data_IF_895062889324
#
_entry.id   IF_895062889324
#
_cell.length_a   1.000
_cell.length_b   1.000
_cell.length_c   1.000
_cell.angle_alpha   90.00
_cell.angle_beta   90.00
_cell.angle_gamma   90.00
#
_symmetry.space_group_name_H-M   'P 1'
#
loop_
_entity.id
_entity.type
_entity.pdbx_description
1 polymer ?
#
# COMPACT_ATOMS: atom_id res chain seq x y z
N UNK A 1 -9.58 -20.13 -7.79
CA UNK A 1 -10.57 -20.51 -9.40
C UNK A 1 -8.59 -21.09 -9.85
N UNK A 2 -8.69 -22.24 -10.27
CA UNK A 2 -7.46 -23.41 -11.28
C UNK A 2 -8.12 -23.99 -12.42
N UNK A 3 -7.44 -23.01 -13.20
CA UNK A 3 -7.68 -23.42 -14.68
C UNK A 3 -6.73 -23.96 -15.51
N UNK A 4 -6.74 -25.27 -16.57
CA UNK A 4 -6.01 -25.90 -17.31
C UNK A 4 -6.17 -25.97 -18.63
N UNK A 5 -4.98 -25.75 -19.39
CA UNK A 5 -4.74 -26.00 -20.97
C UNK A 5 -3.81 -27.33 -21.20
N UNK A 6 -4.23 -28.50 -21.54
CA UNK A 6 -3.28 -29.07 -21.25
C UNK A 6 -2.35 -29.63 -20.01
N UNK A 7 -1.31 -29.81 -19.98
CA UNK A 7 -0.17 -29.78 -19.36
C UNK A 7 -0.19 -28.55 -18.72
N UNK A 8 -0.51 -27.24 -18.89
CA UNK A 8 -0.18 -26.14 -18.16
C UNK A 8 -1.33 -25.71 -16.96
N UNK A 9 -1.16 -25.72 -16.02
CA UNK A 9 -2.23 -25.62 -15.20
C UNK A 9 -2.10 -23.95 -14.49
N UNK A 10 -2.88 -23.23 -13.99
CA UNK A 10 -2.77 -21.47 -13.74
C UNK A 10 -3.67 -21.12 -12.62
N UNK A 11 -3.60 -20.69 -11.15
CA UNK A 11 -4.45 -20.51 -10.50
C UNK A 11 -4.32 -18.96 -10.73
N UNK A 12 -5.92 -17.82 -10.56
CA UNK A 12 -6.50 -17.20 -9.89
C UNK A 12 -6.74 -16.83 -8.87
N UNK A 13 -6.77 -15.74 -7.58
CA UNK A 13 -7.33 -15.62 -6.73
C UNK A 13 -7.90 -14.03 -6.47
N UNK A 14 -9.15 -14.22 -5.76
CA UNK A 14 -9.37 -12.55 -5.03
C UNK A 14 -10.00 -12.86 -4.04
N UNK A 15 -9.90 -11.46 -3.68
CA UNK A 15 -10.79 -11.15 -1.73
C UNK A 15 -11.00 -9.86 -2.01
N UNK A 16 -12.02 -9.91 -1.18
CA UNK A 16 -12.61 -8.43 -0.78
C UNK A 16 -13.16 -8.28 0.61
N UNK A 17 -12.90 -7.17 1.03
CA UNK A 17 -13.43 -6.80 2.56
C UNK A 17 -13.60 -5.59 3.38
N UNK A 18 -14.02 -5.01 4.45
CA UNK A 18 -13.88 -3.74 4.41
C UNK A 18 -14.78 -3.74 6.01
N UNK A 19 -14.96 -2.51 6.31
CA UNK A 19 -15.84 -2.33 7.73
C UNK A 19 -17.40 -2.54 7.76
N UNK A 20 -18.02 -2.76 6.63
CA UNK A 20 -19.43 -2.92 6.64
C UNK A 20 -19.98 -4.14 6.92
N UNK A 21 -21.62 -4.26 7.34
CA UNK A 21 -21.86 -5.64 7.99
C UNK A 21 -21.78 -7.06 6.76
N UNK A 22 -21.27 -7.82 7.25
CA UNK A 22 -21.08 -9.20 7.12
C UNK A 22 -22.05 -9.79 5.64
N UNK A 23 -23.51 -9.01 5.58
CA UNK A 23 -24.54 -9.29 4.53
C UNK A 23 -24.16 -8.44 3.58
N UNK A 24 -23.78 -7.25 3.01
CA UNK A 24 -22.83 -6.81 2.43
C UNK A 24 -22.01 -7.34 1.36
N UNK A 25 -20.90 -8.15 1.95
CA UNK A 25 -20.10 -9.16 1.16
C UNK A 25 -20.60 -10.48 1.00
N UNK A 26 -21.67 -11.28 1.11
CA UNK A 26 -22.13 -12.13 1.05
C UNK A 26 -23.17 -12.08 0.15
N UNK A 27 -23.52 -10.94 -0.71
CA UNK A 27 -24.71 -11.10 -1.98
C UNK A 27 -24.30 -11.78 -3.08
N UNK A 28 -25.09 -12.31 -3.49
CA UNK A 28 -24.70 -13.32 -4.94
C UNK A 28 -24.40 -12.24 -6.13
N UNK A 29 -24.34 -10.93 -6.21
CA UNK A 29 -23.60 -9.70 -7.23
C UNK A 29 -22.26 -9.59 -6.29
N UNK A 30 -21.81 -9.83 -5.23
CA UNK A 30 -20.08 -9.33 -4.43
C UNK A 30 -19.87 -10.96 -4.74
N UNK A 31 -20.29 -12.11 -4.14
CA UNK A 31 -19.05 -13.30 -4.44
C UNK A 31 -19.06 -13.70 -6.00
N UNK A 32 -20.20 -13.55 -6.44
CA UNK A 32 -20.01 -13.79 -8.33
C UNK A 32 -18.96 -12.74 -8.47
N UNK A 33 -18.92 -11.65 -8.47
CA UNK A 33 -17.75 -10.79 -9.15
C UNK A 33 -16.25 -11.71 -8.49
N UNK A 34 -15.69 -12.01 -7.71
CA UNK A 34 -14.83 -12.02 -6.73
C UNK A 34 -14.37 -13.34 -7.57
N UNK A 35 -15.30 -14.15 -7.52
CA UNK A 35 -15.05 -15.84 -8.60
C UNK A 35 -14.83 -15.30 -9.73
N UNK A 36 -15.61 -14.42 -10.84
CA UNK A 36 -15.23 -13.81 -12.22
C UNK A 36 -13.68 -13.27 -12.57
N UNK A 37 -13.66 -12.57 -11.61
CA UNK A 37 -11.98 -11.70 -10.97
C UNK A 37 -11.17 -12.66 -10.88
N UNK A 38 -11.26 -13.73 -10.10
CA UNK A 38 -10.40 -14.62 -9.80
C UNK A 38 -9.84 -15.72 -10.78
N UNK A 39 -10.95 -16.12 -12.04
CA UNK A 39 -10.98 -16.55 -13.17
C UNK A 39 -10.34 -15.99 -13.97
N UNK A 40 -10.44 -14.65 -14.58
CA UNK A 40 -10.11 -13.84 -15.70
C UNK A 40 -8.26 -14.07 -15.22
N UNK A 41 -7.54 -13.42 -13.48
CA UNK A 41 -6.94 -13.85 -13.39
C UNK A 41 -6.06 -15.38 -13.67
N UNK A 42 -6.62 -16.38 -14.11
CA UNK A 42 -6.65 -17.71 -13.91
C UNK A 42 -6.53 -18.07 -15.18
N UNK A 43 -6.63 -17.21 -16.48
CA UNK A 43 -7.05 -17.28 -17.66
C UNK A 43 -6.09 -16.54 -18.26
N UNK A 44 -5.94 -15.46 -18.09
CA UNK A 44 -4.62 -14.35 -17.76
C UNK A 44 -3.16 -15.08 -17.71
N UNK A 45 -3.24 -15.70 -16.78
CA UNK A 45 -1.94 -16.50 -16.58
C UNK A 45 -1.79 -17.50 -17.54
N UNK A 46 -2.72 -18.50 -17.65
CA UNK A 46 -2.46 -19.19 -18.90
C UNK A 46 -1.79 -18.90 -19.97
N UNK A 47 -1.67 -17.53 -20.44
CA UNK A 47 -1.46 -17.25 -21.85
C UNK A 47 -0.26 -15.93 -21.31
N UNK A 48 0.26 -16.12 -20.11
CA UNK A 48 1.53 -15.02 -20.03
C UNK A 48 2.78 -15.88 -20.16
N UNK A 49 3.71 -15.38 -20.59
CA UNK A 49 4.72 -15.19 -20.95
C UNK A 49 6.30 -14.57 -20.35
N UNK A 50 7.64 -14.97 -20.23
CA UNK A 50 8.75 -14.74 -19.17
C UNK A 50 8.69 -13.23 -19.64
N UNK A 51 8.60 -12.68 -18.22
CA UNK A 51 8.52 -11.05 -18.16
C UNK A 51 10.50 -10.71 -18.59
N UNK A 52 10.58 -10.06 -19.33
CA UNK A 52 12.03 -9.23 -19.50
C UNK A 52 12.40 -8.95 -18.45
N UNK A 53 13.76 -9.24 -18.10
CA UNK A 53 14.79 -8.55 -17.22
C UNK A 53 15.37 -7.71 -17.38
N UNK A 54 15.78 -7.14 -16.57
CA UNK A 54 16.67 -5.81 -17.28
C UNK A 54 15.97 -4.55 -16.41
N UNK A 55 16.78 -3.40 -16.65
CA UNK A 55 15.68 -2.17 -15.59
C UNK A 55 15.29 -1.50 -16.39
N UNK A 56 13.62 -0.86 -16.48
CA UNK A 56 12.73 -0.45 -17.16
C UNK A 56 11.91 0.30 -16.29
N UNK A 57 11.19 1.02 -17.32
CA UNK A 57 10.21 1.95 -17.07
C UNK A 57 9.17 1.26 -15.96
N UNK A 58 8.45 1.70 -14.85
CA UNK A 58 7.08 0.47 -15.14
C UNK A 58 6.09 1.44 -14.47
N UNK A 59 4.62 1.73 -15.17
CA UNK A 59 3.83 2.40 -14.63
C UNK A 59 3.10 1.60 -13.47
N UNK A 60 2.53 1.93 -12.43
CA UNK A 60 1.78 1.13 -11.39
C UNK A 60 0.45 1.31 -11.44
N UNK A 61 -1.02 0.47 -12.41
CA UNK A 61 -2.44 0.77 -11.78
C UNK A 61 -2.68 1.12 -10.64
N UNK A 62 -3.94 1.59 -10.54
CA UNK A 62 -4.38 1.33 -9.26
C UNK A 62 -4.31 0.55 -8.21
N UNK A 63 -5.15 0.65 -7.04
CA UNK A 63 -5.16 -0.50 -6.04
C UNK A 63 -3.83 -1.35 -5.64
N UNK A 64 -4.14 -2.73 -5.81
CA UNK A 64 -2.67 -3.62 -5.50
C UNK A 64 -1.41 -2.83 -5.37
N UNK A 65 -1.32 -2.62 -6.39
CA UNK A 65 0.18 -1.60 -6.94
C UNK A 65 0.49 -0.54 -5.69
N UNK A 66 -0.36 0.30 -4.81
CA UNK A 66 0.04 0.83 -3.89
C UNK A 66 0.39 -0.19 -2.42
N UNK A 67 0.70 -1.27 -2.86
CA UNK A 67 2.21 -2.16 -1.92
C UNK A 67 3.29 -1.58 -1.89
N UNK A 68 3.43 -0.85 -3.04
CA UNK A 68 4.25 0.19 -3.22
C UNK A 68 4.87 0.78 -2.05
N UNK A 69 3.59 1.97 -2.01
CA UNK A 69 3.34 2.66 -1.16
C UNK A 69 3.90 2.49 0.77
N UNK A 70 3.08 0.92 1.12
CA UNK A 70 3.31 0.29 1.84
C UNK A 70 4.57 0.08 2.54
N UNK A 71 5.31 -0.64 1.57
CA UNK A 71 6.86 -1.38 1.67
C UNK A 71 7.86 0.20 1.49
N UNK A 72 8.02 1.00 0.39
CA UNK A 72 9.14 1.91 -0.09
C UNK A 72 8.82 3.06 0.91
N UNK A 73 7.40 3.35 1.59
CA UNK A 73 7.58 4.20 2.22
C UNK A 73 6.50 4.45 3.65
N UNK A 74 5.60 3.76 3.30
CA UNK A 74 4.66 3.30 4.94
C UNK A 74 5.42 2.99 6.19
N UNK A 75 6.04 1.71 6.08
CA UNK A 75 7.06 1.35 7.42
C UNK A 75 8.16 2.26 7.76
N UNK A 76 8.68 3.05 6.70
CA UNK A 76 10.17 3.78 6.86
C UNK A 76 9.57 5.11 7.58
N UNK A 77 8.26 5.20 7.70
CA UNK A 77 7.72 6.15 7.63
C UNK A 77 7.00 6.55 9.22
N UNK A 78 6.90 5.23 9.87
CA UNK A 78 6.63 4.54 11.31
C UNK A 78 6.86 5.33 12.74
N UNK A 79 6.92 6.15 12.99
CA UNK A 79 7.19 6.71 13.96
C UNK A 79 8.68 6.55 15.17
N UNK A 80 8.57 5.47 15.64
CA UNK A 80 9.57 4.14 16.41
C UNK A 80 10.58 3.65 15.63
N UNK A 81 10.59 3.66 14.35
CA UNK A 81 11.79 3.21 13.61
C UNK A 81 12.81 4.79 13.61
N UNK A 82 11.84 5.56 13.41
CA UNK A 82 12.65 6.84 12.96
C UNK A 82 12.91 7.83 13.94
N UNK A 83 12.34 7.38 15.29
CA UNK A 83 12.98 8.17 16.72
C UNK A 83 13.89 6.79 16.99
N UNK A 84 14.50 5.94 16.80
CA UNK A 84 15.17 4.91 17.14
C UNK A 84 16.60 5.54 16.25
N UNK A 85 16.21 6.05 15.10
CA UNK A 85 17.48 6.08 13.88
C UNK A 85 17.69 5.13 13.45
N UNK A 86 16.74 4.14 12.38
CA UNK A 86 17.15 3.09 12.19
C UNK A 86 16.38 3.15 11.00
N UNK A 87 15.55 3.87 10.75
CA UNK A 87 15.06 4.25 9.53
C UNK A 87 15.77 5.19 8.42
N UNK A 88 15.93 4.41 7.14
CA UNK A 88 16.62 5.49 6.02
C UNK A 88 16.01 6.93 6.16
N UNK A 89 14.51 7.26 6.04
CA UNK A 89 13.55 8.64 6.24
C UNK A 89 14.50 9.24 7.78
N UNK A 90 15.43 9.09 8.80
CA UNK A 90 15.07 9.50 10.38
C UNK A 90 15.88 10.59 10.33
N UNK A 91 16.49 11.19 8.89
CA UNK A 91 16.95 12.93 9.29
C UNK A 91 16.51 13.46 7.93
N UNK A 92 15.36 12.64 7.27
CA UNK A 92 14.44 14.01 6.18
C UNK A 92 13.44 14.48 6.44
N UNK A 93 12.77 14.70 7.47
CA UNK A 93 11.94 15.54 7.90
C UNK A 93 12.23 16.90 7.41
N UNK A 94 11.43 16.86 6.48
CA UNK A 94 11.71 18.50 5.58
C UNK A 94 12.48 18.56 4.43
N UNK A 95 12.73 17.57 4.15
CA UNK A 95 13.33 17.25 2.87
C UNK A 95 12.65 16.78 1.82
N UNK A 96 13.28 16.52 0.58
CA UNK A 96 12.55 16.10 -0.87
C UNK A 96 12.71 14.38 -0.89
N UNK A 97 11.81 13.83 -0.63
CA UNK A 97 12.19 12.59 -0.48
C UNK A 97 11.55 11.63 -1.99
N UNK A 98 10.33 12.46 -2.88
CA UNK A 98 9.70 12.59 -3.75
C UNK A 98 9.60 12.95 -4.88
N UNK A 99 9.53 12.84 -6.07
CA UNK A 99 8.84 13.72 -6.96
C UNK A 99 7.98 15.14 -6.59
N UNK A 100 7.93 15.83 -6.77
CA UNK A 100 7.25 17.48 -6.73
C UNK A 100 5.68 17.33 -6.63
N UNK A 101 5.27 16.05 -7.64
CA UNK A 101 3.64 16.05 -7.43
C UNK A 101 3.22 15.03 -6.69
N UNK A 102 3.38 14.27 -5.82
CA UNK A 102 3.66 13.34 -5.11
C UNK A 102 3.09 14.00 -3.47
N UNK A 103 2.13 13.33 -3.05
CA UNK A 103 1.42 13.65 -1.95
C UNK A 103 1.32 12.17 -1.41
N UNK A 104 1.56 11.88 -0.05
CA UNK A 104 1.28 10.74 0.39
C UNK A 104 0.46 10.64 1.98
N UNK A 105 -0.74 10.15 1.68
CA UNK A 105 -1.41 10.16 3.31
C UNK A 105 -1.30 8.78 3.95
N UNK A 106 -1.54 8.91 5.22
CA UNK A 106 -1.69 8.03 5.95
C UNK A 106 -3.65 7.92 6.60
N UNK A 107 -4.72 7.53 6.36
CA UNK A 107 -5.86 8.13 6.39
C UNK A 107 -6.78 6.81 7.31
N UNK A 108 -6.88 6.88 8.46
CA UNK A 108 -7.72 5.74 9.11
C UNK A 108 -9.27 6.58 9.08
N UNK A 109 -9.27 7.38 8.07
CA UNK A 109 -10.90 7.55 8.31
C UNK A 109 -11.73 7.75 7.07
N UNK A 110 -11.02 7.27 6.74
CA UNK A 110 -11.90 6.87 5.01
C UNK A 110 -12.99 5.45 5.33
N UNK A 111 -14.24 5.79 4.96
CA UNK A 111 -15.31 5.16 5.18
C UNK A 111 -15.24 3.89 4.69
N UNK A 112 -15.74 2.61 5.08
CA UNK A 112 -15.56 1.33 4.89
C UNK A 112 -14.63 0.72 4.41
N UNK A 113 -13.46 0.94 4.31
CA UNK A 113 -12.17 0.72 4.24
C UNK A 113 -11.61 -0.17 5.23
N UNK A 114 -11.03 -1.91 5.16
CA UNK A 114 -10.47 -2.43 5.57
C UNK A 114 -9.42 -2.10 6.73
N UNK A 115 -8.39 -0.57 6.34
CA UNK A 115 -7.42 0.07 7.51
C UNK A 115 -8.04 0.97 8.01
N UNK A 116 -9.54 1.54 7.70
CA UNK A 116 -9.83 2.05 8.53
C UNK A 116 -10.21 1.88 10.31
N UNK A 117 -10.22 2.97 11.39
CA UNK A 117 -10.37 2.92 12.80
C UNK A 117 -11.14 4.09 13.01
N UNK A 118 -11.95 3.66 13.79
CA UNK A 118 -12.40 4.60 14.62
C UNK A 118 -11.23 5.13 15.53
N UNK A 119 -10.95 4.88 16.68
CA UNK A 119 -10.07 5.17 17.66
C UNK A 119 -8.72 3.81 17.63
N UNK A 120 -7.54 4.06 17.83
CA UNK A 120 -6.61 3.25 17.72
C UNK A 120 -6.41 2.30 19.05
N UNK A 121 -5.65 1.64 19.28
CA UNK A 121 -5.80 0.60 20.73
C UNK A 121 -5.12 1.78 21.54
N UNK A 122 -4.79 2.94 21.76
CA UNK A 122 -4.40 3.50 23.01
C UNK A 122 -5.50 4.81 23.23
N UNK A 123 -6.59 4.23 22.23
CA UNK A 123 -7.71 5.71 22.32
C UNK A 123 -7.34 6.82 21.79
N UNK A 124 -6.57 6.57 21.07
CA UNK A 124 -6.59 7.81 20.10
C UNK A 124 -7.17 8.04 18.71
N UNK A 125 -8.23 9.22 18.60
CA UNK A 125 -9.11 9.26 17.01
C UNK A 125 -8.43 9.07 16.24
N UNK A 126 -8.99 8.44 15.22
CA UNK A 126 -8.65 8.17 13.80
C UNK A 126 -8.02 9.36 13.16
N UNK A 127 -7.16 9.88 12.41
CA UNK A 127 -7.50 11.08 11.52
C UNK A 127 -6.21 10.56 10.19
N UNK A 128 -6.16 12.13 9.32
CA UNK A 128 -5.81 11.88 8.17
C UNK A 128 -4.16 12.56 7.98
N UNK A 129 -3.35 12.01 8.06
CA UNK A 129 -1.90 12.13 8.34
C UNK A 129 -1.31 12.00 7.32
N UNK A 130 -0.70 13.42 6.65
CA UNK A 130 0.01 13.48 5.50
C UNK A 130 1.45 13.30 5.95
N UNK A 131 1.95 12.37 5.14
CA UNK A 131 3.77 12.10 5.29
C UNK A 131 4.37 12.82 4.32
N UNK A 132 3.87 12.88 3.09
CA UNK A 132 5.04 13.47 2.05
C UNK A 132 4.28 14.72 1.72
N UNK A 133 4.51 15.75 1.08
CA UNK A 133 3.76 16.79 0.69
C UNK A 133 4.28 17.55 -0.54
N UNK A 134 3.65 17.62 -1.45
CA UNK A 134 4.69 17.93 -3.08
C UNK A 134 6.24 17.29 -2.35
N UNK A 135 6.36 16.36 -2.57
CA UNK A 135 7.75 15.10 -2.55
C UNK A 135 8.56 15.84 -1.42
N UNK A 136 8.29 16.73 -0.31
CA UNK A 136 8.32 16.61 1.06
C UNK A 136 8.00 15.73 1.96
N UNK A 137 8.88 15.50 3.00
CA UNK A 137 8.64 14.68 3.85
C UNK A 137 8.12 15.40 5.05
N UNK A 138 7.09 15.61 5.70
CA UNK A 138 6.07 16.43 6.08
C UNK A 138 5.91 15.69 7.43
N UNK A 139 5.92 14.67 7.59
CA UNK A 139 5.30 13.50 9.05
C UNK A 139 5.49 12.27 9.14
N UNK A 140 4.99 11.43 10.82
CA UNK A 140 5.39 10.68 10.64
C UNK A 140 4.38 10.21 11.13
N UNK A 141 3.71 8.30 11.24
CA UNK A 141 2.78 8.31 12.13
C UNK A 141 3.22 7.97 13.52
N UNK A 142 2.69 8.05 14.58
CA UNK A 142 3.00 8.05 15.24
C UNK A 142 1.55 7.37 16.88
N UNK A 143 2.73 6.82 17.30
CA UNK A 143 1.56 6.27 18.70
C UNK A 143 1.92 6.92 20.03
N UNK A 144 1.53 7.07 21.07
CA UNK A 144 1.68 8.34 22.34
C UNK A 144 2.58 8.25 22.67
N UNK A 145 3.54 6.85 22.92
CA UNK A 145 4.62 6.96 23.25
C UNK A 145 5.84 7.26 22.32
N UNK A 146 5.83 7.37 21.35
CA UNK A 146 6.80 8.16 20.28
C UNK A 146 6.60 8.99 19.71
N UNK A 147 5.25 9.62 19.93
CA UNK A 147 4.89 11.12 19.59
C UNK A 147 5.94 11.72 20.87
N UNK A 148 5.30 11.41 22.15
CA UNK A 148 5.87 11.97 23.64
C UNK A 148 7.36 12.31 23.61
N UNK A 149 8.36 11.08 22.86
CA UNK A 149 9.47 11.00 22.78
C UNK A 149 10.22 12.32 21.78
N UNK A 150 9.17 12.30 21.00
CA UNK A 150 9.80 12.79 19.53
C UNK A 150 9.23 14.16 19.86
N UNK A 151 8.25 14.74 20.61
CA UNK A 151 7.77 16.14 21.08
C UNK A 151 6.84 16.63 20.08
N UNK A 152 6.02 15.51 19.15
CA UNK A 152 5.42 15.77 18.71
C UNK A 152 3.85 15.04 19.03
N UNK A 153 2.57 15.03 18.60
CA UNK A 153 1.30 14.56 18.53
C UNK A 153 1.15 13.07 18.05
N UNK A 154 0.28 12.48 18.90
CA UNK A 154 -0.03 11.39 18.08
C UNK A 154 -1.18 11.26 16.85
N UNK A 155 -1.17 10.08 15.98
CA UNK A 155 -1.79 10.66 14.76
C UNK A 155 -2.58 9.70 14.82
N UNK A 156 -3.21 8.54 15.68
CA UNK A 156 -3.99 7.60 15.92
C UNK A 156 -3.43 6.49 15.62
N UNK A 157 -2.45 6.05 14.96
CA UNK A 157 -1.63 5.15 14.45
C UNK A 157 -1.14 4.30 15.17
N UNK A 158 -1.40 4.14 16.99
CA UNK A 158 -1.06 3.54 18.00
C UNK A 158 -1.64 1.90 17.94
N UNK A 159 -1.13 0.94 17.08
CA UNK A 159 -1.72 -0.54 16.91
C UNK A 159 -1.19 -1.55 16.83
N UNK A 160 -1.16 -2.72 17.88
CA UNK A 160 -1.09 -4.03 18.33
C UNK A 160 -1.04 -5.21 17.42
N UNK A 161 -0.86 -5.75 17.24
CA UNK A 161 -0.81 -7.10 16.28
C UNK A 161 -1.58 -8.04 16.70
N UNK A 162 -1.56 -8.25 18.51
CA UNK A 162 -2.44 -8.76 19.00
C UNK A 162 -2.59 -8.50 20.46
N UNK A 163 -3.54 -8.93 21.43
CA UNK A 163 -3.78 -8.20 22.92
C UNK A 163 -2.85 -8.99 23.60
N UNK A 164 -1.75 -9.19 23.33
CA UNK A 164 -0.68 -9.86 24.24
C UNK A 164 0.77 -8.94 23.37
N UNK A 165 0.89 -7.82 22.47
CA UNK A 165 1.55 -6.60 22.14
C UNK A 165 1.20 -4.98 23.08
N UNK A 166 2.24 -4.66 23.21
CA UNK A 166 1.78 -3.08 22.91
C UNK A 166 1.44 -2.62 21.73
N UNK A 167 1.00 -1.43 21.75
CA UNK A 167 0.69 -0.59 20.57
C UNK A 167 2.05 -0.11 19.99
N UNK A 168 2.36 -0.24 18.73
CA UNK A 168 3.35 0.65 18.04
C UNK A 168 3.08 1.01 16.95
N UNK A 169 3.32 2.36 16.32
CA UNK A 169 2.83 2.74 15.24
C UNK A 169 2.76 2.21 14.06
N UNK A 170 1.64 2.07 13.50
CA UNK A 170 1.20 1.23 12.34
C UNK A 170 0.56 2.08 11.63
N UNK A 171 0.03 1.91 9.96
CA UNK A 171 -0.10 2.13 8.76
C UNK A 171 -1.77 1.84 9.07
N UNK A 172 -2.39 2.62 8.72
CA UNK A 172 -4.00 2.69 8.53
C UNK A 172 -4.52 1.97 6.86
N UNK A 173 -4.79 3.26 6.24
CA UNK A 173 -4.91 3.28 4.64
C UNK A 173 -3.91 4.18 4.31
N UNK A 174 -2.87 3.63 3.85
CA UNK A 174 -1.52 4.82 2.97
C UNK A 174 -1.92 4.88 1.42
N UNK A 175 -1.78 5.73 1.02
CA UNK A 175 -2.44 6.11 -0.15
C UNK A 175 -1.01 7.69 -1.18
N UNK A 176 -1.45 7.51 -2.10
CA UNK A 176 -1.09 8.73 -2.66
C UNK A 176 -1.89 9.43 -3.32
N UNK A 177 -2.20 10.54 -3.03
CA UNK A 177 -3.36 11.40 -3.57
C UNK A 177 -2.94 11.83 -5.55
N UNK A 178 -4.23 11.94 -5.43
CA UNK A 178 -4.68 12.08 -7.32
C UNK A 178 -3.43 13.65 -7.85
N UNK A 179 -2.92 13.68 -8.73
CA UNK A 179 -1.65 14.12 -9.04
C UNK A 179 -2.69 15.28 -10.51
N UNK A 180 -2.11 16.26 -11.08
CA UNK A 180 -2.90 16.83 -11.87
C UNK A 180 -2.45 16.60 -13.48
N UNK A 181 -1.92 14.67 -13.30
CA UNK A 181 -2.05 14.15 -15.08
C UNK A 181 -2.44 13.00 -14.93
N UNK A 182 -3.71 13.03 -16.40
CA UNK A 182 -4.55 11.88 -16.96
C UNK A 182 -3.51 10.79 -16.44
N UNK A 183 -4.28 9.76 -16.24
CA UNK A 183 -3.91 8.13 -16.48
C UNK A 183 -3.74 7.88 -18.12
N UNK A 184 -4.29 8.64 -19.32
CA UNK A 184 -3.79 8.77 -20.48
C UNK A 184 -1.94 9.17 -21.08
N UNK A 185 -2.46 10.38 -19.99
CA UNK A 185 -0.99 11.31 -20.42
C UNK A 185 0.44 10.42 -19.55
N UNK A 186 -0.18 10.11 -18.60
CA UNK A 186 1.26 8.93 -17.72
C UNK A 186 1.81 7.82 -18.96
N UNK A 187 -0.06 7.21 -19.76
CA UNK A 187 0.88 6.02 -20.74
C UNK A 187 1.25 7.01 -21.81
N UNK A 188 0.61 8.08 -21.92
CA UNK A 188 1.90 8.31 -23.47
C UNK A 188 3.25 8.64 -23.31
N UNK A 189 3.55 8.96 -22.00
CA UNK A 189 4.91 9.34 -21.43
C UNK A 189 5.74 8.51 -21.72
N UNK A 190 5.32 7.28 -21.97
CA UNK A 190 6.14 6.03 -21.81
C UNK A 190 5.90 5.17 -23.07
N UNK A 191 7.60 5.49 -23.74
CA UNK A 191 7.55 4.58 -25.12
C UNK A 191 7.89 3.43 -24.89
N UNK A 192 8.05 2.42 -24.13
CA UNK A 192 8.39 1.09 -23.31
C UNK A 192 8.61 0.92 -22.06
N UNK A 193 8.14 0.10 -21.49
CA UNK A 193 8.34 -0.20 -20.55
C UNK A 193 6.92 -1.12 -19.48
N UNK A 194 6.82 -1.49 -18.51
CA UNK A 194 6.05 -2.35 -17.55
C UNK A 194 4.76 -1.56 -17.94
N UNK A 195 3.33 -2.37 -17.31
CA UNK A 195 2.22 -1.88 -16.90
C UNK A 195 1.80 -2.96 -15.64
N UNK A 196 1.96 -2.39 -14.69
CA UNK A 196 1.97 -3.33 -13.03
C UNK A 196 0.80 -3.65 -12.82
N UNK A 197 -0.09 -4.01 -12.97
CA UNK A 197 -1.20 -4.17 -12.71
C UNK A 197 -1.90 -4.61 -11.32
N UNK A 198 -0.90 -5.64 -10.66
CA UNK A 198 -1.23 -6.54 -9.55
C UNK A 198 -0.11 -7.09 -9.55
N UNK A 199 0.10 -7.07 -7.70
CA UNK A 199 1.16 -7.43 -7.25
C UNK A 199 0.52 -8.60 -6.22
N UNK A 200 1.21 -9.70 -5.26
CA UNK A 200 1.11 -10.56 -4.40
C UNK A 200 1.91 -10.07 -3.64
N UNK A 201 2.58 -9.39 -2.90
CA UNK A 201 3.00 -9.23 -2.05
C UNK A 201 4.43 -8.47 -2.40
N UNK A 202 5.50 -7.74 -1.28
CA UNK A 202 6.41 -6.99 -1.14
C UNK A 202 7.27 -7.27 0.12
N UNK A 203 8.16 -6.86 0.67
CA UNK A 203 9.24 -6.80 1.43
C UNK A 203 9.99 -5.29 1.43
N UNK A 204 10.06 -4.86 2.18
CA UNK A 204 11.25 -3.82 2.47
C UNK A 204 12.25 -4.08 3.78
N UNK A 205 13.84 -3.48 3.50
CA UNK A 205 14.83 -3.31 4.57
C UNK A 205 14.59 -1.54 4.91
N UNK A 206 13.90 -1.50 5.75
CA UNK A 206 13.50 -0.51 6.45
C UNK A 206 14.95 0.32 6.48
N UNK A 207 16.27 -0.06 6.59
CA UNK A 207 17.73 0.11 7.29
C UNK A 207 18.16 1.07 5.93
N UNK A 208 18.13 0.11 4.91
CA UNK A 208 18.61 0.79 3.57
C UNK A 208 18.23 1.50 2.78
N UNK A 209 16.23 1.06 3.05
CA UNK A 209 15.79 1.94 2.14
C UNK A 209 15.29 0.85 0.89
N UNK A 210 15.98 -0.33 0.90
CA UNK A 210 16.26 -1.51 -0.31
C UNK A 210 14.14 -2.36 -0.43
N UNK A 211 13.29 -2.80 -1.27
CA UNK A 211 12.34 -3.28 -1.30
C UNK A 211 12.28 -4.04 -2.41
N UNK A 212 11.52 -4.81 -2.54
CA UNK A 212 10.77 -5.75 -3.31
C UNK A 212 9.39 -6.10 -3.38
N UNK A 213 9.18 -6.60 -4.60
CA UNK A 213 8.02 -6.45 -5.10
C UNK A 213 7.63 -7.93 -5.92
N UNK A 214 6.72 -8.43 -5.45
CA UNK A 214 6.25 -9.81 -6.60
C UNK A 214 5.14 -9.39 -7.51
N UNK A 215 5.49 -9.21 -8.44
CA UNK A 215 4.56 -8.24 -9.53
C UNK A 215 3.56 -9.62 -10.18
N UNK A 216 2.37 -9.53 -10.34
CA UNK A 216 1.55 -10.45 -11.49
C UNK A 216 2.11 -9.03 -12.83
N UNK A 217 2.70 -9.09 -13.83
CA UNK A 217 2.46 -8.79 -14.71
C UNK A 217 1.76 -8.88 -15.75
N UNK A 218 0.84 -8.39 -16.17
CA UNK A 218 0.10 -7.97 -17.76
C UNK A 218 0.68 -7.31 -18.57
N UNK A 219 1.46 -7.92 -19.56
CA UNK A 219 2.37 -7.16 -20.59
C UNK A 219 1.46 -6.85 -21.83
#
# INVERSE_FOLDING_TARGET
VIVANGDRQEAGSFGSGGRTGIIEWITPSKWKSNVDEALRQALVNLESVPTPAGEMTVVLGPGWPGILLHEAIGHGLEGDFNRKKISVFSDLLGKRIASKNVTVVDDGTVNNRRGSITIDDEGTPSQCTTLIENGIMVGHMQDRLNANLMKTKSTGNGRRESYEYLPMPRMTNTYMLSGGISEEDIFKSVKKGLYAVNFSGGSVDITSGQFEFLSLIHI
#
